data_IF_840262230621
#
_entry.id   IF_840262230621
#
_cell.length_a   1.000
_cell.length_b   1.000
_cell.length_c   1.000
_cell.angle_alpha   90.00
_cell.angle_beta   90.00
_cell.angle_gamma   90.00
#
_symmetry.space_group_name_H-M   'P 1'
#
loop_
_entity.id
_entity.type
_entity.pdbx_description
1 polymer ?
#
# COMPACT_ATOMS: atom_id res chain seq x y z
N UNK A 1 -7.66 45.80 8.43
CA UNK A 1 -9.03 45.08 8.28
C UNK A 1 -8.88 43.95 8.42
N UNK A 2 -8.64 42.69 9.03
CA UNK A 2 -8.70 40.97 8.36
C UNK A 2 -9.36 40.57 9.11
N UNK A 3 -10.33 39.97 8.70
CA UNK A 3 -11.45 39.14 9.79
C UNK A 3 -10.67 37.19 9.69
N UNK A 4 -10.26 36.94 10.78
CA UNK A 4 -9.55 35.70 10.74
C UNK A 4 -10.52 35.00 10.29
N UNK A 5 -10.65 33.71 9.80
CA UNK A 5 -11.67 32.56 9.58
C UNK A 5 -10.97 31.54 10.50
N UNK A 6 -12.26 31.48 11.28
CA UNK A 6 -11.71 30.48 12.35
C UNK A 6 -12.43 28.98 11.82
N UNK A 7 -11.16 27.83 11.89
CA UNK A 7 -11.55 26.74 11.62
C UNK A 7 -13.24 26.06 12.64
N UNK A 8 -14.20 25.68 12.04
CA UNK A 8 -15.25 25.08 12.66
C UNK A 8 -14.79 24.03 13.55
N UNK A 9 -14.87 23.64 14.46
CA UNK A 9 -14.48 21.85 15.09
C UNK A 9 -16.07 21.09 14.73
N UNK A 10 -15.26 20.16 14.02
CA UNK A 10 -16.11 18.61 13.82
C UNK A 10 -16.36 18.05 15.02
N UNK A 11 -17.87 17.58 15.52
CA UNK A 11 -18.54 17.49 16.45
C UNK A 11 -18.10 16.12 16.16
N UNK A 12 -17.61 15.20 17.37
CA UNK A 12 -17.87 14.10 17.43
C UNK A 12 -19.13 13.40 17.13
N UNK A 13 -19.36 12.42 16.00
CA UNK A 13 -20.86 11.95 15.75
C UNK A 13 -20.94 11.03 16.97
N UNK A 14 -22.50 10.98 17.34
CA UNK A 14 -22.31 10.03 18.44
C UNK A 14 -22.98 8.91 18.28
N UNK A 15 -22.27 7.95 18.14
CA UNK A 15 -21.55 6.62 17.18
C UNK A 15 -21.89 5.62 18.61
N UNK A 16 -23.14 5.54 19.02
CA UNK A 16 -23.07 4.65 20.30
C UNK A 16 -22.88 3.07 20.29
N UNK A 17 -22.68 2.35 18.93
CA UNK A 17 -22.92 0.89 18.61
C UNK A 17 -21.08 0.77 18.52
N UNK A 18 -20.19 1.77 18.04
CA UNK A 18 -18.97 1.55 17.90
C UNK A 18 -18.49 0.95 16.12
N UNK A 19 -19.82 1.06 15.43
CA UNK A 19 -19.62 0.29 14.28
C UNK A 19 -19.36 1.36 13.07
N UNK A 20 -18.20 1.41 12.29
CA UNK A 20 -17.70 1.73 11.14
C UNK A 20 -19.20 1.94 10.16
N UNK A 21 -19.15 3.32 9.93
CA UNK A 21 -20.40 3.54 8.29
C UNK A 21 -20.15 2.98 7.52
N UNK A 22 -21.06 2.27 6.62
CA UNK A 22 -20.62 1.70 5.14
C UNK A 22 -19.82 2.60 4.37
N UNK A 23 -19.71 3.64 4.67
CA UNK A 23 -19.43 5.09 3.72
C UNK A 23 -17.68 5.36 4.67
N UNK A 24 -17.73 4.86 5.84
CA UNK A 24 -16.04 5.45 6.43
C UNK A 24 -15.26 3.69 6.21
N UNK A 25 -15.96 2.78 5.70
CA UNK A 25 -15.20 1.43 5.25
C UNK A 25 -14.46 1.76 3.97
N UNK A 26 -15.15 2.65 3.12
CA UNK A 26 -14.73 2.86 2.25
C UNK A 26 -13.33 4.03 1.90
N UNK A 27 -13.43 4.62 3.18
CA UNK A 27 -12.49 5.59 3.04
C UNK A 27 -11.48 5.07 4.18
N UNK A 28 -11.36 4.05 4.56
CA UNK A 28 -10.19 3.46 5.14
C UNK A 28 -9.49 2.64 3.93
N UNK A 29 -9.87 2.20 3.08
CA UNK A 29 -9.66 1.87 1.67
C UNK A 29 -9.07 2.57 0.79
N UNK A 30 -8.90 3.90 1.27
CA UNK A 30 -7.95 5.15 1.10
C UNK A 30 -6.75 5.75 1.32
N UNK A 31 -6.90 5.27 3.20
CA UNK A 31 -5.57 5.50 3.63
C UNK A 31 -4.25 5.11 3.37
N UNK A 32 -3.90 4.53 2.13
CA UNK A 32 -2.91 4.38 1.87
C UNK A 32 -1.94 4.91 0.93
N UNK A 33 -3.01 6.10 0.45
CA UNK A 33 -2.56 6.89 -0.55
C UNK A 33 -1.48 8.42 -0.25
N UNK A 34 -0.47 8.29 -0.27
CA UNK A 34 0.12 9.28 0.45
C UNK A 34 1.93 9.22 0.52
N UNK A 35 2.46 8.33 -0.03
CA UNK A 35 3.67 8.49 -0.54
C UNK A 35 4.36 7.40 -1.54
N UNK A 36 3.72 7.32 -1.94
CA UNK A 36 4.30 6.48 -3.56
C UNK A 36 4.59 6.82 -4.24
N UNK A 37 5.67 7.95 -3.91
CA UNK A 37 6.46 8.48 -4.92
C UNK A 37 6.80 7.76 -6.23
N UNK A 38 5.90 8.03 -7.33
CA UNK A 38 5.57 7.92 -8.63
C UNK A 38 6.24 6.46 -8.82
N UNK A 39 6.42 5.17 -8.35
CA UNK A 39 6.90 4.40 -8.39
C UNK A 39 6.37 3.39 -9.73
N UNK A 40 7.42 3.44 -10.55
CA UNK A 40 6.84 2.80 -12.02
C UNK A 40 7.01 1.45 -11.72
N UNK A 41 6.11 0.31 -12.23
CA UNK A 41 6.22 -1.17 -11.89
C UNK A 41 8.09 -1.36 -12.08
N UNK A 42 8.58 -0.29 -13.56
CA UNK A 42 10.07 -1.16 -14.15
C UNK A 42 10.60 -0.24 -12.48
N UNK A 43 10.26 0.07 -11.43
CA UNK A 43 11.71 0.29 -10.60
C UNK A 43 11.11 -1.04 -9.49
N UNK A 44 10.20 -1.61 -9.06
CA UNK A 44 10.14 -2.09 -8.07
C UNK A 44 10.87 -3.77 -7.90
N UNK A 45 11.49 -4.58 -9.36
CA UNK A 45 12.68 -5.32 -9.31
C UNK A 45 13.96 -4.71 -8.33
N UNK A 46 13.88 -3.43 -8.04
CA UNK A 46 15.30 -2.84 -7.36
C UNK A 46 15.07 -2.83 -6.10
N UNK A 47 13.90 -1.85 -6.02
CA UNK A 47 13.44 -1.59 -4.63
C UNK A 47 12.97 -3.56 -3.67
N UNK A 48 12.30 -4.59 -4.28
CA UNK A 48 12.56 -5.63 -3.80
C UNK A 48 13.89 -6.35 -3.41
N UNK A 49 14.78 -5.82 -4.18
CA UNK A 49 15.94 -5.91 -3.66
C UNK A 49 16.90 -4.95 -2.84
N UNK A 50 16.15 -4.54 -2.21
CA UNK A 50 16.66 -3.15 -0.81
C UNK A 50 17.66 -4.55 0.04
N UNK A 51 18.19 -3.45 0.63
CA UNK A 51 19.45 -3.90 1.61
C UNK A 51 18.76 -4.13 2.99
N UNK A 52 18.07 -3.50 3.12
CA UNK A 52 17.26 -3.54 4.23
C UNK A 52 15.75 -3.81 4.41
N UNK A 53 15.18 -4.03 5.59
CA UNK A 53 14.00 -5.16 5.28
C UNK A 53 13.12 -4.28 5.66
N UNK A 54 12.70 -3.08 5.83
CA UNK A 54 11.53 -1.80 5.30
C UNK A 54 11.70 -1.43 4.14
N UNK A 55 12.68 -1.20 3.22
CA UNK A 55 12.52 -1.07 1.55
C UNK A 55 11.91 -2.26 0.98
N UNK A 56 12.63 -3.53 1.15
CA UNK A 56 11.55 -4.66 0.65
C UNK A 56 9.90 -5.05 1.24
N UNK A 57 9.70 -4.12 2.52
CA UNK A 57 8.37 -4.66 2.85
C UNK A 57 7.82 -3.38 2.38
N UNK A 58 8.00 -2.41 2.06
CA UNK A 58 7.11 -1.13 1.64
C UNK A 58 7.46 -1.54 -0.21
N UNK A 59 8.47 -1.92 -1.29
CA UNK A 59 8.53 -2.42 -2.18
C UNK A 59 6.87 -3.86 -2.14
N UNK A 60 7.11 -4.63 -1.82
CA UNK A 60 6.45 -5.60 -1.39
C UNK A 60 4.75 -5.44 -1.46
N UNK A 61 4.36 -4.03 -0.42
CA UNK A 61 3.35 -3.32 0.05
C UNK A 61 2.57 -2.48 -1.61
N UNK A 62 3.90 -1.90 -2.29
CA UNK A 62 3.81 -1.16 -3.56
C UNK A 62 3.06 -2.41 -4.88
N UNK A 63 3.69 -3.59 -4.60
CA UNK A 63 3.28 -4.65 -5.35
C UNK A 63 2.19 -5.24 -4.95
N UNK A 64 1.54 -5.57 -4.06
CA UNK A 64 0.36 -5.63 -3.78
C UNK A 64 -0.89 -5.18 -4.13
N UNK A 65 -0.25 -3.51 -3.71
CA UNK A 65 -1.25 -2.52 -4.47
C UNK A 65 -1.72 -2.64 -5.88
N UNK A 66 -0.60 -2.76 -6.91
CA UNK A 66 -0.51 -3.35 -7.88
C UNK A 66 -1.30 -4.55 -8.46
N UNK A 67 -1.11 -5.14 -7.73
CA UNK A 67 -1.49 -7.12 -7.71
C UNK A 67 -2.83 -6.61 -7.79
N UNK A 68 -3.85 -5.66 -7.04
CA UNK A 68 -5.08 -5.77 -7.25
C UNK A 68 -6.03 -4.68 -8.40
N UNK A 69 -5.29 -4.20 -9.30
CA UNK A 69 -5.43 -3.62 -10.55
C UNK A 69 -5.11 -4.53 -11.68
N UNK A 70 -6.06 -5.07 -12.43
CA UNK A 70 -5.66 -6.26 -13.49
C UNK A 70 -4.83 -5.42 -15.26
N UNK A 71 -5.04 -4.44 -15.20
CA UNK A 71 -4.59 -3.81 -15.81
C UNK A 71 -3.23 -3.15 -15.64
N UNK A 72 -2.51 -3.79 -13.94
CA UNK A 72 -1.20 -3.38 -13.95
C UNK A 72 -0.71 -4.90 -13.68
N UNK A 73 -1.44 -5.63 -13.66
CA UNK A 73 -0.82 -7.03 -13.57
C UNK A 73 -0.40 -7.72 -14.62
N UNK A 74 -0.69 -7.55 -15.88
CA UNK A 74 -0.14 -7.97 -17.28
C UNK A 74 1.42 -7.17 -17.07
N UNK A 75 1.30 -5.89 -16.86
CA UNK A 75 2.87 -5.07 -16.46
C UNK A 75 4.08 -5.92 -15.60
N UNK A 76 3.32 -6.61 -14.37
CA UNK A 76 3.96 -7.27 -13.22
C UNK A 76 4.51 -8.47 -13.50
N UNK A 77 4.07 -9.12 -14.70
CA UNK A 77 4.03 -10.68 -15.23
C UNK A 77 4.91 -10.46 -16.27
N UNK A 78 4.61 -9.27 -16.76
CA UNK A 78 6.22 -8.95 -18.07
C UNK A 78 7.34 -8.24 -17.38
N UNK A 79 7.23 -7.81 -16.60
CA UNK A 79 8.65 -7.20 -16.06
C UNK A 79 9.23 -7.94 -14.77
N UNK A 80 8.85 -9.54 -15.15
CA UNK A 80 9.70 -10.16 -14.36
C UNK A 80 9.91 -10.53 -13.02
N UNK A 81 8.94 -9.39 -12.32
CA UNK A 81 8.85 -9.17 -10.72
C UNK A 81 8.47 -10.12 -9.93
N UNK A 82 7.54 -11.17 -10.43
CA UNK A 82 7.18 -12.47 -9.96
C UNK A 82 8.31 -13.23 -9.51
N UNK A 83 9.60 -13.37 -10.69
CA UNK A 83 10.81 -13.97 -10.09
C UNK A 83 11.91 -13.18 -8.92
N UNK A 84 11.31 -12.44 -9.41
CA UNK A 84 12.14 -11.66 -7.96
C UNK A 84 11.79 -12.06 -6.71
N UNK A 85 10.55 -11.54 -6.72
CA UNK A 85 9.66 -11.48 -5.38
C UNK A 85 9.92 -13.34 -5.05
N UNK A 86 9.67 -14.11 -5.85
CA UNK A 86 8.98 -15.38 -5.44
C UNK A 86 9.94 -15.92 -4.17
N UNK A 87 11.85 -15.35 -4.24
CA UNK A 87 12.70 -15.50 -3.30
C UNK A 87 12.16 -14.74 -1.72
N UNK A 88 11.53 -13.48 -2.38
CA UNK A 88 10.94 -13.20 -0.78
C UNK A 88 10.11 -13.68 0.27
N UNK A 89 9.41 -14.68 -0.08
CA UNK A 89 8.79 -15.55 0.63
C UNK A 89 9.51 -16.37 1.63
N UNK A 90 11.02 -16.63 1.36
CA UNK A 90 12.01 -17.06 2.22
C UNK A 90 12.89 -16.00 3.18
N UNK A 91 12.54 -14.77 3.09
CA UNK A 91 12.92 -13.31 3.69
C UNK A 91 12.92 -13.93 5.12
N UNK A 92 14.17 -13.21 5.82
CA UNK A 92 14.25 -13.50 7.24
C UNK A 92 12.78 -12.80 8.04
N UNK A 93 12.46 -11.49 7.43
CA UNK A 93 11.65 -10.61 8.14
C UNK A 93 10.22 -11.36 7.47
N UNK A 94 8.83 -11.33 9.02
CA UNK A 94 7.68 -12.12 8.58
C UNK A 94 6.76 -10.65 7.79
N UNK A 95 7.08 -9.65 8.22
CA UNK A 95 6.63 -8.59 7.41
C UNK A 95 6.72 -8.84 6.00
N UNK A 96 7.80 -8.48 5.43
CA UNK A 96 8.43 -9.22 4.19
C UNK A 96 7.31 -10.26 3.48
N UNK A 97 7.51 -11.46 4.08
CA UNK A 97 7.01 -12.92 3.79
C UNK A 97 5.43 -12.25 3.11
N UNK A 98 4.93 -11.98 4.43
CA UNK A 98 3.42 -11.56 4.49
C UNK A 98 2.75 -10.80 3.48
N UNK A 99 3.69 -9.53 3.20
CA UNK A 99 3.29 -8.51 2.21
C UNK A 99 3.37 -9.40 0.40
N UNK A 100 4.89 -9.98 0.43
CA UNK A 100 4.56 -10.72 -1.12
C UNK A 100 3.65 -12.06 -1.01
N UNK A 101 3.69 -12.65 0.64
CA UNK A 101 2.36 -14.04 -0.07
C UNK A 101 0.89 -13.41 -0.42
N UNK A 102 0.78 -12.05 -0.07
CA UNK A 102 -0.34 -11.29 -0.37
C UNK A 102 -0.74 -10.79 -1.41
N UNK A 103 0.77 -10.19 -2.45
CA UNK A 103 0.53 -10.01 -3.35
C UNK A 103 0.90 -11.07 -4.69
N UNK A 104 1.07 -12.06 -4.23
CA UNK A 104 1.08 -13.31 -5.61
C UNK A 104 -0.22 -14.34 -5.13
N UNK A 105 -1.08 -13.67 -4.68
CA UNK A 105 -2.06 -14.15 -4.56
C UNK A 105 -3.21 -13.97 -5.25
#
# INVERSE_FOLDING_TARGET
MGKAKTKKHISRRNNPTGMPSTHDIEEDGELQDGNATSSSVDDLPDMLQGGNAEERECAACIMANFAKDPATCESLLTASIVRTAAPLLLDKNHAVRHSIAGALR
#
